data_IF_026541678582
#
_entry.id   IF_026541678582
#
_cell.length_a   1.000
_cell.length_b   1.000
_cell.length_c   1.000
_cell.angle_alpha   90.00
_cell.angle_beta   90.00
_cell.angle_gamma   90.00
#
_symmetry.space_group_name_H-M   'P 1'
#
loop_
_entity.id
_entity.type
_entity.pdbx_description
1 polymer ?
#
# COMPACT_ATOMS: atom_id res chain seq x y z
N UNK A 1 12.57 -16.04 -12.66
CA UNK A 1 11.58 -17.17 -12.26
C UNK A 1 10.67 -17.24 -13.43
N UNK A 2 9.88 -16.27 -14.56
CA UNK A 2 9.06 -16.70 -15.77
C UNK A 2 9.73 -16.82 -17.02
N UNK A 3 11.11 -16.75 -16.98
CA UNK A 3 11.98 -17.57 -17.91
C UNK A 3 11.84 -19.20 -17.93
N UNK A 4 12.54 -19.56 -16.07
CA UNK A 4 12.81 -20.71 -15.76
C UNK A 4 10.99 -21.55 -15.97
N UNK A 5 10.36 -20.67 -15.65
CA UNK A 5 8.86 -21.74 -15.62
C UNK A 5 8.95 -21.55 -17.27
N UNK A 6 9.32 -20.89 -18.59
CA UNK A 6 8.75 -21.07 -19.58
C UNK A 6 9.82 -22.66 -20.40
N UNK A 7 11.00 -22.07 -19.65
CA UNK A 7 11.88 -23.33 -19.77
C UNK A 7 11.40 -25.05 -19.17
N UNK A 8 11.14 -24.92 -18.40
CA UNK A 8 10.14 -26.15 -17.63
C UNK A 8 8.87 -26.65 -18.54
N UNK A 9 7.64 -25.49 -19.24
CA UNK A 9 6.51 -25.83 -19.36
C UNK A 9 7.27 -26.38 -21.06
N UNK A 10 8.10 -26.02 -21.92
CA UNK A 10 8.37 -26.02 -23.00
C UNK A 10 9.50 -27.21 -22.86
N UNK A 11 9.52 -28.12 -21.87
CA UNK A 11 10.90 -29.10 -21.42
C UNK A 11 12.08 -28.54 -22.44
N UNK A 12 12.55 -27.38 -22.56
CA UNK A 12 13.28 -26.99 -23.56
C UNK A 12 13.88 -26.89 -24.30
N UNK A 13 12.73 -27.30 -25.48
CA UNK A 13 12.40 -27.46 -26.79
C UNK A 13 12.79 -25.94 -27.58
N UNK A 14 13.36 -25.76 -28.28
CA UNK A 14 14.18 -24.66 -28.55
C UNK A 14 12.98 -24.54 -29.76
N UNK A 15 12.50 -25.37 -30.30
CA UNK A 15 11.97 -25.58 -32.07
C UNK A 15 10.32 -24.50 -31.02
N UNK A 16 9.93 -24.76 -30.23
CA UNK A 16 8.69 -23.99 -29.63
C UNK A 16 9.01 -22.63 -29.49
N UNK A 17 10.19 -22.09 -28.98
CA UNK A 17 10.64 -21.05 -27.74
C UNK A 17 10.76 -20.38 -28.73
N UNK A 18 11.84 -20.62 -30.52
CA UNK A 18 11.53 -19.80 -31.53
C UNK A 18 10.60 -19.07 -31.92
N UNK A 19 9.42 -20.12 -32.60
CA UNK A 19 8.31 -19.96 -32.96
C UNK A 19 7.56 -19.19 -32.00
N UNK A 20 7.58 -18.63 -30.58
CA UNK A 20 7.17 -17.94 -29.76
C UNK A 20 7.49 -16.57 -29.94
N UNK A 21 9.08 -16.00 -30.13
CA UNK A 21 9.80 -15.44 -29.80
C UNK A 21 9.89 -14.67 -31.35
N UNK A 22 9.35 -15.33 -32.25
CA UNK A 22 9.38 -14.46 -33.81
C UNK A 22 7.95 -13.94 -33.94
N UNK A 23 6.57 -14.41 -33.08
CA UNK A 23 5.41 -13.71 -33.52
C UNK A 23 5.49 -12.38 -32.45
N UNK A 24 6.14 -12.12 -31.37
CA UNK A 24 6.59 -11.60 -29.96
C UNK A 24 7.31 -10.33 -31.35
N UNK A 25 8.53 -10.42 -31.67
CA UNK A 25 9.43 -9.83 -32.82
C UNK A 25 8.84 -9.08 -34.11
N UNK A 26 7.75 -9.75 -34.81
CA UNK A 26 7.48 -9.56 -36.22
C UNK A 26 6.20 -8.57 -35.83
N UNK A 27 5.08 -9.52 -34.48
CA UNK A 27 4.39 -8.57 -34.23
C UNK A 27 4.47 -7.28 -33.82
N UNK A 28 6.14 -6.81 -32.63
CA UNK A 28 6.14 -5.42 -32.72
C UNK A 28 7.09 -4.68 -33.85
N UNK A 29 7.75 -5.27 -35.32
CA UNK A 29 7.47 -4.59 -36.14
C UNK A 29 7.01 -3.86 -36.64
N UNK A 30 5.58 -5.00 -36.53
CA UNK A 30 4.04 -4.53 -37.43
C UNK A 30 3.87 -3.97 -37.37
N UNK A 31 3.65 -3.57 -35.38
CA UNK A 31 2.84 -2.39 -34.52
C UNK A 31 3.87 -1.29 -35.03
N UNK A 32 5.27 -1.16 -35.14
CA UNK A 32 5.82 0.07 -35.48
C UNK A 32 5.70 0.68 -36.80
N UNK A 33 6.08 -0.53 -37.79
CA UNK A 33 6.03 0.03 -38.93
C UNK A 33 4.42 0.73 -39.82
N UNK A 34 3.46 0.13 -39.05
CA UNK A 34 2.04 0.71 -38.96
C UNK A 34 1.66 1.98 -38.29
N UNK A 35 2.48 2.28 -37.16
CA UNK A 35 2.98 3.67 -36.08
C UNK A 35 3.39 4.58 -36.85
N UNK A 36 4.29 4.21 -37.51
CA UNK A 36 5.24 5.17 -38.61
C UNK A 36 4.64 5.75 -39.82
N UNK A 37 3.27 4.19 -40.71
CA UNK A 37 2.00 4.67 -41.55
C UNK A 37 1.54 6.05 -41.46
N UNK A 38 1.11 5.85 -40.05
CA UNK A 38 0.30 6.96 -39.42
C UNK A 38 0.96 8.36 -39.33
N UNK A 39 2.02 8.36 -38.29
CA UNK A 39 3.09 9.23 -38.02
C UNK A 39 3.12 10.39 -39.47
N UNK A 40 3.76 9.62 -40.62
CA UNK A 40 4.03 10.43 -41.63
C UNK A 40 2.50 11.02 -42.59
N UNK A 41 1.66 10.33 -42.32
CA UNK A 41 0.13 10.45 -42.89
C UNK A 41 -0.27 11.85 -42.42
N UNK A 42 0.01 12.06 -40.65
CA UNK A 42 -0.46 13.02 -40.14
C UNK A 42 0.57 14.34 -40.32
N UNK A 43 1.83 14.20 -40.37
CA UNK A 43 2.73 15.35 -40.30
C UNK A 43 2.79 15.91 -41.41
N UNK A 44 2.83 15.13 -42.40
CA UNK A 44 2.41 15.46 -43.95
C UNK A 44 4.18 16.14 -44.35
N UNK A 45 4.98 16.24 -44.05
CA UNK A 45 6.88 16.36 -44.17
C UNK A 45 7.24 16.29 -45.05
N UNK A 46 8.38 16.50 -45.79
CA UNK A 46 9.03 16.32 -47.30
C UNK A 46 9.10 14.75 -47.69
N UNK A 47 8.77 14.26 -48.66
CA UNK A 47 8.76 12.86 -48.90
C UNK A 47 7.78 11.88 -48.42
N UNK A 48 6.97 12.70 -47.57
CA UNK A 48 6.14 11.54 -46.47
C UNK A 48 5.48 10.44 -47.18
N UNK A 49 5.26 10.87 -48.68
CA UNK A 49 3.77 9.60 -49.55
C UNK A 49 5.09 8.36 -49.52
N UNK A 50 6.52 8.76 -50.02
CA UNK A 50 7.32 7.55 -50.38
C UNK A 50 7.76 7.09 -49.11
N UNK A 51 8.04 7.44 -47.81
CA UNK A 51 8.44 6.86 -46.34
C UNK A 51 6.93 6.71 -45.74
N UNK A 52 6.22 6.44 -46.25
CA UNK A 52 4.80 6.13 -45.68
C UNK A 52 4.20 5.07 -46.96
N UNK A 53 4.69 4.78 -48.05
CA UNK A 53 4.34 3.26 -48.74
C UNK A 53 5.32 2.39 -48.00
N UNK A 54 7.28 3.11 -48.26
CA UNK A 54 7.95 1.89 -47.81
C UNK A 54 7.12 1.37 -46.51
N UNK A 55 7.00 2.23 -45.39
CA UNK A 55 6.52 1.73 -44.15
C UNK A 55 5.32 0.51 -44.43
N UNK A 56 4.10 1.19 -44.99
CA UNK A 56 3.22 0.38 -45.49
C UNK A 56 3.37 -1.07 -46.21
N UNK A 57 4.46 -1.33 -47.17
CA UNK A 57 5.18 -2.19 -47.46
C UNK A 57 5.54 -3.16 -46.52
N UNK A 58 6.60 -2.81 -44.93
CA UNK A 58 6.86 -3.36 -44.38
C UNK A 58 6.14 -4.06 -43.14
N UNK A 59 5.04 -3.05 -43.05
CA UNK A 59 3.99 -3.73 -42.25
C UNK A 59 3.41 -4.54 -43.03
N UNK A 60 3.05 -4.86 -43.84
CA UNK A 60 2.43 -5.70 -44.50
C UNK A 60 3.15 -7.24 -44.85
N UNK A 61 4.62 -7.21 -45.16
CA UNK A 61 4.80 -8.27 -45.40
C UNK A 61 5.41 -8.81 -43.97
N UNK A 62 5.75 -8.02 -42.89
CA UNK A 62 5.61 -8.39 -41.43
C UNK A 62 3.84 -8.76 -40.97
N UNK A 63 3.53 -8.11 -41.42
CA UNK A 63 2.12 -8.74 -40.90
C UNK A 63 1.65 -9.94 -41.14
N UNK A 64 1.88 -10.63 -42.55
CA UNK A 64 1.88 -11.91 -43.57
C UNK A 64 3.01 -13.09 -42.46
N UNK A 65 4.17 -11.97 -42.16
CA UNK A 65 5.27 -12.91 -41.30
C UNK A 65 3.99 -13.71 -39.87
N UNK A 66 3.80 -12.78 -39.44
CA UNK A 66 2.66 -12.98 -38.22
C UNK A 66 1.49 -13.99 -38.66
N UNK A 67 0.53 -13.53 -39.81
CA UNK A 67 -0.42 -14.62 -40.30
C UNK A 67 0.32 -15.92 -40.08
N UNK A 68 1.63 -15.96 -41.15
CA UNK A 68 1.67 -17.23 -41.43
C UNK A 68 2.41 -18.57 -40.24
N UNK A 69 2.70 -17.34 -39.35
CA UNK A 69 3.65 -18.32 -38.05
C UNK A 69 2.45 -18.46 -37.02
N UNK A 70 1.53 -17.54 -36.99
CA UNK A 70 0.10 -17.97 -36.40
C UNK A 70 -0.50 -19.04 -36.49
N UNK A 71 -0.60 -19.34 -38.07
CA UNK A 71 -1.67 -20.48 -38.48
C UNK A 71 -0.69 -21.72 -38.44
N UNK A 72 0.54 -21.73 -38.81
CA UNK A 72 1.27 -22.51 -39.38
C UNK A 72 1.88 -23.46 -37.71
N UNK A 73 2.19 -22.49 -37.04
CA UNK A 73 2.65 -23.15 -35.82
C UNK A 73 1.94 -23.14 -34.30
N UNK A 74 0.20 -23.13 -34.95
CA UNK A 74 -0.71 -22.43 -33.82
C UNK A 74 -0.80 -24.20 -32.91
N UNK A 75 -0.69 -24.97 -33.37
CA UNK A 75 -0.37 -26.45 -32.41
C UNK A 75 0.77 -26.44 -31.54
N UNK A 76 1.92 -25.66 -32.30
CA UNK A 76 3.01 -25.75 -31.28
C UNK A 76 3.63 -24.62 -30.56
N UNK A 77 2.46 -24.07 -29.89
CA UNK A 77 2.02 -22.75 -28.99
C UNK A 77 1.66 -21.47 -28.99
N UNK A 78 2.09 -21.02 -30.68
CA UNK A 78 1.73 -20.10 -30.73
C UNK A 78 0.27 -19.24 -30.38
N UNK A 79 -0.40 -19.89 -30.01
CA UNK A 79 -1.90 -19.65 -29.59
C UNK A 79 -1.64 -19.33 -28.01
N UNK A 80 -0.66 -19.23 -27.14
CA UNK A 80 -0.14 -18.75 -26.24
C UNK A 80 -0.03 -16.89 -26.50
N UNK A 81 0.76 -16.70 -27.46
CA UNK A 81 1.16 -15.30 -27.55
C UNK A 81 -0.15 -14.51 -28.06
N UNK A 82 -1.32 -14.85 -28.74
CA UNK A 82 -2.72 -15.00 -28.87
C UNK A 82 -3.66 -14.71 -27.81
N UNK A 83 -2.82 -15.65 -27.13
CA UNK A 83 -3.76 -15.05 -25.54
C UNK A 83 -3.08 -13.96 -24.77
N UNK A 84 -2.16 -14.12 -24.71
CA UNK A 84 -1.29 -13.61 -23.41
C UNK A 84 -1.34 -12.02 -23.77
N UNK A 85 -1.03 -11.80 -25.09
CA UNK A 85 -1.02 -10.13 -25.66
C UNK A 85 -2.37 -9.47 -25.37
N UNK A 86 -3.73 -10.16 -25.75
CA UNK A 86 -5.14 -9.07 -25.24
C UNK A 86 -5.21 -9.35 -23.92
N UNK A 87 -4.63 -10.28 -23.13
CA UNK A 87 -4.71 -10.10 -21.83
C UNK A 87 -3.76 -9.11 -21.35
N UNK A 88 -2.45 -9.02 -21.32
CA UNK A 88 -1.77 -8.13 -21.04
C UNK A 88 -2.64 -6.39 -21.42
N UNK A 89 -2.56 -6.56 -22.38
CA UNK A 89 -3.84 -5.25 -22.52
C UNK A 89 -4.74 -4.89 -21.86
N UNK A 90 -5.65 -5.92 -21.40
CA UNK A 90 -6.68 -5.69 -20.50
C UNK A 90 -6.00 -5.23 -19.62
N UNK A 91 -5.12 -5.69 -18.79
CA UNK A 91 -4.38 -5.49 -17.44
C UNK A 91 -3.97 -3.99 -17.41
N UNK A 92 -3.06 -3.59 -18.58
CA UNK A 92 -2.48 -1.96 -18.67
C UNK A 92 -4.09 -0.84 -18.90
N UNK A 93 -4.83 -2.01 -19.29
CA UNK A 93 -6.06 -0.74 -19.57
C UNK A 93 -6.98 -0.43 -17.88
N UNK A 94 -6.99 -1.88 -17.28
CA UNK A 94 -7.41 -2.02 -16.38
C UNK A 94 -6.46 -1.14 -15.55
N UNK A 95 -5.31 -1.11 -15.27
CA UNK A 95 -4.25 -0.56 -14.32
C UNK A 95 -4.73 0.97 -14.63
N UNK A 96 -4.19 1.69 -16.10
CA UNK A 96 -4.70 3.17 -16.13
C UNK A 96 -5.84 3.55 -16.18
N UNK A 97 -6.83 2.71 -16.10
CA UNK A 97 -8.30 3.22 -15.51
C UNK A 97 -8.31 3.50 -13.76
N UNK A 98 -7.87 2.53 -13.27
CA UNK A 98 -7.67 3.32 -12.16
C UNK A 98 -7.04 4.06 -11.66
N UNK A 99 -5.63 4.26 -12.51
CA UNK A 99 -5.15 5.48 -11.96
C UNK A 99 -5.59 6.76 -12.45
N UNK A 100 -6.62 6.69 -13.08
CA UNK A 100 -7.30 7.68 -13.76
C UNK A 100 -8.72 8.14 -12.37
N UNK A 101 -9.37 6.84 -12.20
CA UNK A 101 -10.45 6.92 -11.44
C UNK A 101 -9.68 7.72 -9.78
N UNK A 102 -8.35 7.36 -9.37
CA UNK A 102 -7.74 7.61 -8.10
C UNK A 102 -7.33 9.10 -8.18
N UNK A 103 -6.90 9.48 -9.60
CA UNK A 103 -6.30 10.60 -10.19
C UNK A 103 -7.43 11.99 -9.67
N UNK A 104 -8.87 11.48 -10.51
CA UNK A 104 -10.06 12.22 -10.05
C UNK A 104 -10.84 12.21 -8.75
N UNK A 105 -10.56 11.03 -8.17
CA UNK A 105 -11.04 11.34 -6.38
C UNK A 105 -9.75 11.99 -5.75
N UNK A 106 -8.60 11.58 -5.78
CA UNK A 106 -7.66 12.75 -5.36
C UNK A 106 -7.17 14.11 -5.96
N UNK A 107 -8.19 14.52 -6.72
CA UNK A 107 -8.08 15.66 -6.96
C UNK A 107 -8.70 16.85 -5.91
N UNK A 108 -7.89 17.66 -5.40
CA UNK A 108 -8.18 18.45 -4.53
C UNK A 108 -9.18 19.59 -4.90
N UNK A 109 -10.60 20.04 -5.03
CA UNK A 109 -11.46 20.95 -5.15
C UNK A 109 -10.99 22.09 -4.89
N UNK A 110 -10.71 23.24 -5.28
CA UNK A 110 -9.73 24.03 -5.10
C UNK A 110 -10.48 25.35 -4.34
N UNK A 111 -11.56 25.16 -4.85
CA UNK A 111 -13.66 25.79 -4.30
C UNK A 111 -13.94 25.36 -3.28
N UNK A 112 -13.32 24.21 -2.59
CA UNK A 112 -13.47 23.73 -1.38
C UNK A 112 -12.95 24.62 -0.50
N UNK A 113 -13.97 25.48 0.09
CA UNK A 113 -13.35 26.46 1.62
C UNK A 113 -12.63 25.38 3.08
N UNK A 114 -13.58 23.77 2.94
CA UNK A 114 -13.08 23.29 3.92
C UNK A 114 -12.18 22.83 4.24
N UNK A 115 -10.96 22.64 2.82
CA UNK A 115 -9.81 22.25 3.23
C UNK A 115 -8.50 23.51 3.71
N UNK A 116 -9.05 24.69 3.72
CA UNK A 116 -8.19 25.74 4.28
C UNK A 116 -8.91 26.35 5.72
N UNK A 117 -9.54 26.11 5.89
CA UNK A 117 -9.87 25.82 7.26
C UNK A 117 -9.20 24.81 8.53
N UNK A 118 -8.88 25.37 9.39
CA UNK A 118 -8.23 24.35 10.30
C UNK A 118 -9.76 23.49 10.94
N UNK A 119 -9.17 22.04 11.25
CA UNK A 119 -10.49 21.41 11.75
C UNK A 119 -10.63 21.32 13.19
N UNK A 120 -12.10 21.31 13.04
CA UNK A 120 -13.05 21.93 14.37
C UNK A 120 -13.16 20.94 15.11
N UNK A 121 -13.36 19.48 15.04
CA UNK A 121 -13.76 18.29 16.06
C UNK A 121 -12.28 18.77 17.03
N UNK A 122 -12.94 17.91 17.71
CA UNK A 122 -11.76 17.47 19.08
C UNK A 122 -10.55 15.97 18.49
N UNK A 123 -9.55 16.64 19.33
CA UNK A 123 -8.06 15.30 19.13
C UNK A 123 -8.27 14.79 20.33
N UNK A 124 -8.63 13.75 20.16
CA UNK A 124 -8.25 12.39 21.36
C UNK A 124 -7.10 11.68 20.96
N UNK A 125 -6.55 11.80 22.20
CA UNK A 125 -4.92 10.92 21.80
C UNK A 125 -5.16 10.02 22.72
N UNK A 126 -4.92 8.99 22.95
CA UNK A 126 -4.80 7.08 23.06
C UNK A 126 -3.76 6.87 23.37
N UNK A 127 -3.29 6.45 24.74
CA UNK A 127 -1.07 6.17 24.14
C UNK A 127 -1.51 4.74 25.36
N UNK A 128 -1.46 3.80 24.81
CA UNK A 128 -1.50 2.45 24.94
C UNK A 128 -0.29 2.23 25.87
N UNK A 129 -0.25 2.03 27.43
CA UNK A 129 0.55 2.01 28.50
C UNK A 129 0.56 0.32 29.40
N UNK A 130 1.42 -0.38 29.43
CA UNK A 130 1.56 -1.22 30.01
C UNK A 130 1.91 -1.29 31.53
N UNK A 131 2.99 -0.12 31.46
CA UNK A 131 3.57 0.23 32.95
C UNK A 131 4.13 1.46 32.50
N UNK A 132 4.10 2.47 33.79
CA UNK A 132 5.49 3.64 33.98
C UNK A 132 7.02 3.26 33.93
N UNK A 133 7.07 3.80 32.44
CA UNK A 133 8.62 3.54 32.10
C UNK A 133 8.73 4.92 31.36
N UNK A 134 10.16 4.77 30.95
CA UNK A 134 11.04 5.52 30.54
C UNK A 134 10.52 6.26 29.28
N UNK A 135 10.28 5.34 28.75
CA UNK A 135 9.26 5.20 26.88
C UNK A 135 7.97 5.50 26.94
N UNK A 136 7.36 5.34 27.96
CA UNK A 136 5.76 5.76 28.04
C UNK A 136 6.15 7.34 28.37
N UNK A 137 7.16 7.96 29.47
CA UNK A 137 7.52 9.46 29.44
C UNK A 137 7.76 9.71 28.30
N UNK A 138 8.76 9.59 27.31
CA UNK A 138 9.30 9.91 26.12
C UNK A 138 7.91 10.12 25.48
N UNK A 139 6.68 8.79 25.05
CA UNK A 139 5.77 8.74 24.51
C UNK A 139 4.22 9.98 25.27
N UNK A 140 4.22 9.84 26.25
CA UNK A 140 3.40 10.96 26.57
C UNK A 140 3.90 12.59 26.45
N UNK A 141 5.10 12.52 26.58
CA UNK A 141 5.93 14.33 26.13
C UNK A 141 5.67 14.34 24.95
N UNK A 142 5.56 13.60 24.01
CA UNK A 142 5.00 13.65 22.21
C UNK A 142 3.56 14.05 22.07
N UNK A 143 2.61 12.84 22.87
CA UNK A 143 1.64 13.30 22.92
C UNK A 143 0.90 14.31 23.59
N UNK A 144 1.97 15.02 24.32
CA UNK A 144 1.35 16.49 24.96
C UNK A 144 1.48 17.96 23.38
N UNK A 145 2.36 17.25 22.66
CA UNK A 145 2.70 18.36 21.70
C UNK A 145 1.60 18.80 20.48
N UNK A 146 0.61 17.53 20.66
CA UNK A 146 -0.84 17.28 19.95
C UNK A 146 -1.63 17.65 20.24
N UNK A 147 -1.63 18.69 21.22
CA UNK A 147 -2.74 19.36 21.61
C UNK A 147 -4.29 18.88 22.06
N UNK A 148 -4.51 17.96 22.32
CA UNK A 148 -6.14 17.25 22.46
C UNK A 148 -6.19 16.43 23.74
N UNK A 149 -7.03 15.72 23.99
CA UNK A 149 -7.86 15.34 25.17
C UNK A 149 -6.54 13.36 25.16
N UNK A 150 -5.73 14.31 26.18
CA UNK A 150 -4.66 12.71 26.21
C UNK A 150 -5.39 11.37 27.17
N UNK A 151 -5.90 10.58 26.47
CA UNK A 151 -5.92 8.94 27.86
C UNK A 151 -4.73 7.90 27.64
N UNK A 152 -4.29 7.85 28.64
CA UNK A 152 -3.65 6.89 29.12
C UNK A 152 -3.92 5.29 29.34
N UNK A 153 -3.87 4.31 28.10
CA UNK A 153 -5.05 2.92 27.81
C UNK A 153 -3.91 2.14 28.87
N UNK A 154 -4.65 1.25 29.68
CA UNK A 154 -3.87 0.31 30.26
C UNK A 154 -4.50 -0.62 30.32
N UNK A 155 -4.10 -1.65 30.12
CA UNK A 155 -5.34 -3.01 29.82
C UNK A 155 -4.30 -3.62 31.42
N UNK A 156 -5.03 -4.26 32.03
CA UNK A 156 -4.73 -4.73 33.16
C UNK A 156 -5.61 -6.03 33.21
N UNK A 157 -4.90 -7.46 33.83
CA UNK A 157 -5.81 -8.52 34.05
C UNK A 157 -6.10 -9.29 35.49
N UNK A 158 -5.49 -8.21 36.51
CA UNK A 158 -5.96 -8.32 37.79
C UNK A 158 -5.94 -7.08 38.83
N UNK A 159 -6.85 -7.16 39.83
CA UNK A 159 -7.24 -5.88 40.43
C UNK A 159 -5.53 -5.69 41.26
N UNK A 160 -4.41 -6.61 41.80
CA UNK A 160 -3.28 -6.04 42.34
C UNK A 160 -2.61 -5.41 41.27
N UNK A 161 -2.25 -5.65 40.03
CA UNK A 161 -1.63 -5.25 39.05
C UNK A 161 -1.84 -3.55 38.87
N UNK A 162 -3.76 -3.74 38.99
CA UNK A 162 -4.63 -2.22 38.18
C UNK A 162 -3.71 -1.53 39.59
N UNK A 163 -4.42 -1.63 40.51
CA UNK A 163 -4.05 -0.76 41.80
C UNK A 163 -2.20 -0.19 41.99
N UNK A 164 -1.34 -1.30 41.84
CA UNK A 164 0.12 -0.97 41.78
C UNK A 164 0.18 -0.04 40.57
N UNK A 165 -0.43 -0.41 39.19
CA UNK A 165 0.12 0.67 38.62
C UNK A 165 -0.63 2.19 38.38
N UNK A 166 -1.59 2.27 39.00
CA UNK A 166 -2.30 3.52 39.64
C UNK A 166 -1.64 4.26 40.66
N UNK A 167 -1.45 3.45 41.35
CA UNK A 167 -0.07 4.04 42.99
C UNK A 167 1.14 4.70 41.78
N UNK A 168 1.56 3.43 41.50
CA UNK A 168 3.00 4.80 40.97
C UNK A 168 2.43 5.89 39.26
N UNK A 169 1.56 5.52 39.04
CA UNK A 169 1.00 6.37 38.10
C UNK A 169 0.49 8.15 39.08
N UNK A 170 -0.12 7.83 40.33
CA UNK A 170 -0.12 8.98 41.13
C UNK A 170 0.65 9.45 41.81
N UNK A 171 2.35 9.09 42.24
CA UNK A 171 3.37 9.43 42.24
C UNK A 171 3.96 10.17 41.52
N UNK A 172 4.02 9.52 39.64
CA UNK A 172 4.38 10.63 38.58
C UNK A 172 3.82 11.16 38.44
N UNK A 173 2.43 11.34 38.78
CA UNK A 173 1.51 13.03 38.07
C UNK A 173 2.13 13.27 36.73
N UNK A 174 1.82 12.54 35.54
CA UNK A 174 1.99 12.97 34.53
C UNK A 174 0.94 14.01 34.02
N UNK A 175 -0.18 14.26 34.67
CA UNK A 175 -1.27 15.18 34.03
C UNK A 175 -1.94 14.92 33.10
N UNK A 176 -2.16 13.41 32.91
CA UNK A 176 -2.92 12.64 32.23
C UNK A 176 -3.79 11.58 32.55
N UNK A 177 -5.04 11.48 32.00
CA UNK A 177 -6.18 10.68 32.29
C UNK A 177 -5.91 9.12 32.44
N UNK A 178 -5.36 8.52 33.47
CA UNK A 178 -5.32 7.21 33.06
C UNK A 178 -6.84 6.23 33.03
N UNK A 179 -6.72 5.46 32.25
CA UNK A 179 -8.26 4.58 31.77
C UNK A 179 -7.78 3.45 31.97
N UNK A 180 -8.06 2.34 32.71
CA UNK A 180 -7.58 0.93 33.01
C UNK A 180 -9.14 0.19 32.48
N UNK A 181 -8.76 -0.94 31.56
CA UNK A 181 -9.64 -1.86 31.11
C UNK A 181 -9.33 -3.25 31.66
N UNK A 182 -10.09 -3.73 32.21
CA UNK A 182 -9.62 -5.17 32.69
C UNK A 182 -9.81 -6.57 31.66
N UNK A 183 -9.20 -6.92 30.91
CA UNK A 183 -9.12 -8.56 30.35
C UNK A 183 -8.83 -9.68 31.08
N UNK A 184 -9.54 -10.64 31.32
CA UNK A 184 -9.57 -11.73 32.18
C UNK A 184 -8.39 -12.51 31.68
N UNK A 185 -8.41 -12.71 29.83
CA UNK A 185 -7.77 -13.38 28.99
C UNK A 185 -5.96 -13.18 29.08
N UNK A 186 -5.96 -12.08 29.56
CA UNK A 186 -4.50 -11.37 29.06
C UNK A 186 -4.51 -10.85 27.37
N UNK A 187 -5.32 -11.18 26.62
CA UNK A 187 -5.26 -10.17 25.43
C UNK A 187 -5.34 -8.76 25.59
N UNK A 188 -4.45 -8.64 24.86
CA UNK A 188 -3.61 -6.50 25.20
C UNK A 188 -3.98 -6.18 23.77
N UNK A 189 -4.55 -6.73 22.39
CA UNK A 189 -4.91 -6.06 21.30
C UNK A 189 -6.43 -5.39 21.37
N UNK A 190 -6.76 -6.96 21.85
CA UNK A 190 -8.96 -6.98 21.55
C UNK A 190 -9.17 -5.58 22.50
N UNK A 191 -8.49 -5.57 23.84
CA UNK A 191 -9.43 -4.59 24.86
C UNK A 191 -8.97 -2.96 24.02
N UNK A 192 -7.74 -2.76 23.34
CA UNK A 192 -7.37 -1.92 23.18
C UNK A 192 -8.11 -1.46 21.66
N UNK A 193 -8.08 -2.17 21.28
CA UNK A 193 -9.17 -2.12 19.68
C UNK A 193 -10.71 -2.03 20.30
N UNK A 194 -11.06 -2.78 20.96
CA UNK A 194 -13.01 -2.37 21.31
C UNK A 194 -12.82 -1.00 22.17
N UNK A 195 -11.96 -0.36 23.10
CA UNK A 195 -11.77 0.91 23.61
C UNK A 195 -11.58 1.71 22.28
N UNK A 196 -11.04 1.64 21.31
CA UNK A 196 -10.65 2.54 20.26
C UNK A 196 -12.22 2.80 19.45
N UNK A 197 -12.96 1.47 18.82
CA UNK A 197 -14.13 1.51 18.83
C UNK A 197 -15.14 2.09 19.64
N UNK A 198 -15.38 1.76 20.44
CA UNK A 198 -15.93 2.77 21.68
C UNK A 198 -15.86 4.03 21.94
N UNK A 199 -15.22 5.00 21.36
CA UNK A 199 -14.16 6.11 21.03
C UNK A 199 -14.62 6.40 20.15
N UNK A 200 -14.84 6.02 18.81
CA UNK A 200 -14.97 6.08 17.67
C UNK A 200 -16.57 6.44 17.66
N UNK A 201 -17.31 5.43 17.96
CA UNK A 201 -18.99 5.35 18.12
C UNK A 201 -19.23 6.52 18.13
N UNK A 202 -18.57 6.76 19.93
CA UNK A 202 -18.91 8.48 20.59
C UNK A 202 -18.41 9.77 20.20
N UNK A 203 -17.07 9.80 18.86
CA UNK A 203 -16.92 11.23 18.74
C UNK A 203 -17.87 11.43 17.29
N UNK A 204 -17.72 13.04 16.85
CA UNK A 204 -18.19 13.20 15.90
C UNK A 204 -17.87 13.06 14.78
N UNK A 205 -17.98 13.26 13.59
CA UNK A 205 -17.59 13.25 12.63
C UNK A 205 -16.08 13.95 11.78
N UNK A 206 -16.18 15.36 12.74
CA UNK A 206 -14.81 15.98 12.42
C UNK A 206 -13.98 15.76 13.78
N UNK A 207 -14.16 14.82 14.73
CA UNK A 207 -13.26 14.38 16.03
C UNK A 207 -12.35 13.76 15.42
N UNK A 208 -10.50 13.78 15.79
CA UNK A 208 -9.96 12.72 15.06
C UNK A 208 -9.55 12.05 16.20
N UNK A 209 -8.88 11.12 16.04
CA UNK A 209 -8.34 9.95 16.92
C UNK A 209 -6.98 9.39 16.74
N UNK A 210 -6.08 10.18 17.56
CA UNK A 210 -4.20 9.65 17.52
C UNK A 210 -3.73 8.50 18.35
N UNK A 211 -3.29 7.27 17.71
CA UNK A 211 -3.25 6.10 18.73
C UNK A 211 -1.83 6.03 18.86
N UNK A 212 -0.98 6.56 19.99
CA UNK A 212 0.32 6.53 20.16
C UNK A 212 0.69 5.49 20.51
N UNK A 213 1.78 4.94 19.83
CA UNK A 213 2.13 3.54 20.00
C UNK A 213 3.70 3.90 20.86
N UNK A 214 4.02 3.62 21.76
CA UNK A 214 5.73 3.03 22.04
C UNK A 214 6.21 2.29 21.27
N UNK A 215 7.05 2.45 20.40
CA UNK A 215 7.99 0.82 20.33
C UNK A 215 9.73 1.19 21.13
N UNK A 216 10.09 0.05 21.06
CA UNK A 216 11.34 0.28 21.30
C UNK A 216 12.52 -0.26 20.18
N UNK A 217 13.67 0.94 19.95
CA UNK A 217 14.33 0.49 18.66
C UNK A 217 15.77 -0.44 19.25
N UNK A 218 15.70 -1.79 19.19
CA UNK A 218 16.87 -2.80 19.82
C UNK A 218 17.76 -2.68 18.91
N UNK A 219 19.55 -2.23 19.03
CA UNK A 219 20.55 -2.16 18.16
C UNK A 219 20.84 -3.20 17.36
N UNK A 220 20.24 -4.63 17.19
CA UNK A 220 20.20 -5.72 16.44
C UNK A 220 18.79 -6.13 16.03
N UNK A 221 18.94 -6.15 14.20
CA UNK A 221 17.20 -6.30 13.56
C UNK A 221 16.69 -7.73 14.23
N UNK A 222 17.33 -8.52 14.51
CA UNK A 222 16.69 -9.73 14.94
C UNK A 222 15.78 -9.92 16.37
N UNK A 223 16.06 -8.81 17.05
CA UNK A 223 15.30 -8.69 18.18
C UNK A 223 14.26 -7.96 17.89
N UNK A 224 13.81 -7.76 16.82
CA UNK A 224 12.60 -7.01 16.46
C UNK A 224 11.49 -7.59 16.15
N UNK A 225 12.19 -9.07 15.66
CA UNK A 225 11.04 -10.20 15.64
C UNK A 225 10.28 -10.40 17.45
N UNK A 226 11.27 -10.61 18.30
CA UNK A 226 11.09 -11.09 19.28
C UNK A 226 10.44 -9.96 20.10
N UNK A 227 10.44 -8.60 20.02
CA UNK A 227 9.83 -7.39 20.56
C UNK A 227 9.32 -6.50 19.79
N UNK A 228 7.87 -5.82 19.64
CA UNK A 228 6.98 -5.38 19.14
C UNK A 228 5.65 -5.51 18.26
N UNK A 229 5.79 -6.59 18.37
CA UNK A 229 4.65 -7.11 17.64
C UNK A 229 3.85 -6.65 17.63
N UNK A 230 3.13 -6.35 19.02
CA UNK A 230 1.81 -5.67 19.15
C UNK A 230 1.32 -4.56 18.62
N UNK A 231 2.94 -3.47 18.41
CA UNK A 231 2.43 -1.88 17.75
C UNK A 231 2.32 -2.07 16.45
N UNK A 232 2.74 -4.19 15.83
CA UNK A 232 2.72 -3.71 14.62
C UNK A 232 1.53 -4.39 14.30
N UNK A 233 0.62 -5.14 15.16
CA UNK A 233 -0.60 -5.41 14.56
C UNK A 233 -1.84 -4.43 14.75
N UNK A 234 -1.33 -3.24 15.75
CA UNK A 234 -2.46 -2.14 16.04
C UNK A 234 -2.31 -1.30 14.80
N UNK A 235 -1.13 -0.98 14.16
CA UNK A 235 -1.27 -0.29 13.33
C UNK A 235 -1.99 -1.01 11.82
N UNK A 236 -1.62 -2.12 11.39
CA UNK A 236 -2.29 -2.88 10.69
C UNK A 236 -3.98 -2.95 11.03
N UNK A 237 -4.39 -2.99 12.28
CA UNK A 237 -5.65 -3.07 12.37
C UNK A 237 -6.37 -2.06 12.66
N UNK A 238 -5.96 -0.69 12.82
CA UNK A 238 -6.48 0.49 12.79
C UNK A 238 -6.64 1.60 11.86
N UNK A 239 -5.39 1.18 10.70
CA UNK A 239 -5.56 1.62 9.54
C UNK A 239 -6.87 1.94 8.82
N UNK A 240 -7.55 0.69 9.22
CA UNK A 240 -9.05 0.80 8.57
C UNK A 240 -9.92 1.87 8.86
N UNK A 241 -9.90 1.85 10.16
CA UNK A 241 -11.13 3.13 10.78
C UNK A 241 -10.72 4.68 10.76
N UNK A 242 -12.15 5.18 10.42
CA UNK A 242 -12.28 6.73 9.55
C UNK A 242 -11.63 7.68 10.75
N UNK A 243 -10.49 8.41 10.31
CA UNK A 243 -9.80 9.30 10.83
C UNK A 243 -9.63 9.07 12.61
N UNK A 244 -8.91 7.43 12.02
CA UNK A 244 -7.92 7.44 13.56
C UNK A 244 -6.66 7.40 13.17
N UNK A 245 -6.11 7.59 13.44
CA UNK A 245 -4.32 7.95 13.12
C UNK A 245 -3.65 7.15 14.03
N UNK A 246 -2.90 6.51 13.16
CA UNK A 246 -1.56 5.65 13.98
C UNK A 246 -0.52 6.43 14.07
N UNK A 247 0.23 6.84 15.46
CA UNK A 247 1.38 6.96 15.30
C UNK A 247 2.55 6.24 16.47
N UNK A 248 3.51 5.78 15.75
CA UNK A 248 4.57 4.93 16.43
C UNK A 248 5.67 6.27 16.71
N UNK A 249 6.14 6.01 18.20
CA UNK A 249 7.35 6.66 18.97
C UNK A 249 8.23 5.62 18.81
N UNK A 250 9.32 6.03 18.53
CA UNK A 250 10.41 5.00 18.42
C UNK A 250 11.32 5.35 19.72
N UNK A 251 11.67 4.52 20.65
CA UNK A 251 12.62 4.73 21.99
C UNK A 251 13.76 4.41 21.67
N UNK A 252 14.68 4.75 21.35
CA UNK A 252 16.44 3.84 20.91
C UNK A 252 17.01 3.72 22.11
N UNK A 253 17.49 2.40 22.69
CA UNK A 253 17.94 1.92 23.24
C UNK A 253 19.11 1.98 23.20
N UNK A 254 20.08 2.88 24.67
CA UNK A 254 21.33 3.26 24.44
C UNK A 254 22.42 2.46 24.76
N UNK A 255 21.99 0.78 25.18
CA UNK A 255 22.97 -0.57 25.26
C UNK A 255 21.99 -1.14 24.96
#
# INVERSE_FOLDING_TARGET
>A
AIAALLIFTFHGNVEHLISLYAIGVFLSFTIAQTGLVVHWNRERGENWLRRAFVNAFGAMVTGIVVLVIAVTKFSHGAWIVLVFIPTMIVIFKSINRHYRDMAEQLHLPIEDETYTQPPKGKHYVVVPVATPTRVVAETLRYAKTLNGEIIALCVVNDKEFAEKIEAKWKQWKPQVKLVTVYSPYRLVIQPIIHFIEKLERKKQPEDYITVVIPEFETRKWWHRLLHNQTGFILRTLLIFNENVAVTTIPYHLKK
#
